data_IF_496980652972
#
_entry.id   IF_496980652972
#
_cell.length_a   1.000
_cell.length_b   1.000
_cell.length_c   1.000
_cell.angle_alpha   90.00
_cell.angle_beta   90.00
_cell.angle_gamma   90.00
#
_symmetry.space_group_name_H-M   'P 1'
#
loop_
_entity.id
_entity.type
_entity.pdbx_description
1 polymer ?
#
# COMPACT_ATOMS: atom_id res chain seq x y z
N UNK A 1 -53.41 9.88 63.98
CA UNK A 1 -52.69 8.75 64.11
C UNK A 1 -51.92 9.26 62.71
N UNK A 2 -50.92 9.32 62.48
CA UNK A 2 -50.29 9.44 60.91
C UNK A 2 -49.78 8.21 60.70
N UNK A 3 -50.30 8.14 59.37
CA UNK A 3 -50.12 6.43 58.86
C UNK A 3 -49.16 6.79 58.24
N UNK A 4 -47.82 5.80 58.41
CA UNK A 4 -46.65 5.92 57.69
C UNK A 4 -46.88 5.55 56.04
N UNK A 5 -46.19 6.35 55.05
CA UNK A 5 -46.20 5.84 53.58
C UNK A 5 -45.43 4.83 53.37
N UNK A 6 -46.11 3.38 52.50
CA UNK A 6 -45.43 1.55 52.63
C UNK A 6 -44.08 2.73 51.90
N UNK A 7 -43.27 1.76 52.50
CA UNK A 7 -41.95 1.85 52.31
C UNK A 7 -41.57 0.52 51.02
N UNK A 8 -41.49 1.15 49.93
CA UNK A 8 -41.57 0.28 48.74
C UNK A 8 -40.20 -0.94 48.31
N UNK A 9 -39.47 -0.93 49.31
CA UNK A 9 -38.32 -1.58 49.50
C UNK A 9 -38.12 -2.62 50.61
N UNK A 10 -38.69 -2.76 51.50
CA UNK A 10 -38.15 -3.41 52.66
C UNK A 10 -38.20 -5.02 52.38
N UNK A 11 -38.81 -5.76 51.67
CA UNK A 11 -38.65 -7.23 51.78
C UNK A 11 -37.33 -7.96 50.96
N UNK A 12 -37.25 -6.96 49.61
CA UNK A 12 -36.58 -7.86 49.03
C UNK A 12 -34.87 -7.73 49.07
N UNK A 13 -34.42 -7.19 50.10
CA UNK A 13 -33.46 -7.35 50.55
C UNK A 13 -33.12 -8.30 51.87
N UNK A 14 -33.90 -8.78 52.51
CA UNK A 14 -34.15 -10.10 53.48
C UNK A 14 -34.20 -11.21 53.12
N UNK A 15 -34.61 -11.37 51.59
CA UNK A 15 -34.99 -13.13 51.47
C UNK A 15 -33.44 -13.61 50.92
N UNK A 16 -33.42 -14.64 50.34
CA UNK A 16 -32.01 -15.32 49.69
C UNK A 16 -32.13 -14.73 48.47
N UNK A 17 -33.42 -14.76 48.00
CA UNK A 17 -33.64 -14.66 46.33
C UNK A 17 -33.21 -12.77 46.13
N UNK A 18 -34.09 -12.21 46.84
CA UNK A 18 -33.36 -10.50 47.00
C UNK A 18 -32.09 -10.58 46.78
N UNK A 19 -31.01 -10.90 47.98
CA UNK A 19 -29.65 -10.62 47.99
C UNK A 19 -29.44 -11.34 46.75
N UNK A 20 -29.49 -12.14 46.06
CA UNK A 20 -28.99 -12.76 44.55
C UNK A 20 -28.93 -11.95 43.80
N UNK A 21 -30.54 -11.33 43.59
CA UNK A 21 -30.56 -10.27 42.52
C UNK A 21 -29.84 -9.26 42.57
N UNK A 22 -29.61 -8.75 43.89
CA UNK A 22 -28.64 -7.17 44.23
C UNK A 22 -26.96 -7.35 43.60
N UNK A 23 -26.96 -8.48 44.31
CA UNK A 23 -25.19 -9.31 44.09
C UNK A 23 -24.89 -9.66 42.44
N UNK A 24 -26.38 -10.07 41.89
CA UNK A 24 -26.30 -10.37 40.18
C UNK A 24 -26.37 -8.87 39.78
N UNK A 25 -27.06 -7.70 40.13
CA UNK A 25 -27.29 -6.30 39.20
C UNK A 25 -26.13 -6.11 39.49
N UNK A 26 -25.22 -6.10 40.74
CA UNK A 26 -23.90 -5.00 41.21
C UNK A 26 -22.60 -6.31 40.04
N UNK A 27 -22.69 -7.02 39.96
CA UNK A 27 -21.62 -7.85 39.35
C UNK A 27 -21.81 -7.42 37.36
N UNK A 28 -23.26 -7.57 36.88
CA UNK A 28 -23.79 -6.72 35.45
C UNK A 28 -23.12 -4.99 35.57
N UNK A 29 -23.56 -4.37 36.33
CA UNK A 29 -23.09 -2.95 36.53
C UNK A 29 -21.35 -2.99 36.31
N UNK A 30 -20.58 -3.77 37.03
CA UNK A 30 -19.32 -3.76 37.48
C UNK A 30 -18.62 -4.17 35.70
N UNK A 31 -19.32 -5.30 35.43
CA UNK A 31 -19.00 -5.82 34.05
C UNK A 31 -19.07 -4.59 32.99
N UNK A 32 -20.26 -4.13 32.99
CA UNK A 32 -20.77 -3.41 32.26
C UNK A 32 -19.43 -1.81 32.05
N UNK A 33 -19.13 -1.33 33.24
CA UNK A 33 -18.59 -0.66 33.33
C UNK A 33 -16.94 -0.69 32.69
N UNK A 34 -16.32 -1.97 33.37
CA UNK A 34 -15.46 -2.72 32.83
C UNK A 34 -15.11 -2.64 30.98
N UNK A 35 -16.12 -3.30 30.64
CA UNK A 35 -15.94 -3.47 29.09
C UNK A 35 -15.92 -2.05 28.78
N UNK A 36 -16.35 -0.77 29.33
CA UNK A 36 -16.80 0.35 28.33
C UNK A 36 -15.51 1.15 29.02
N UNK A 37 -15.00 0.74 29.63
CA UNK A 37 -13.43 1.09 30.16
C UNK A 37 -12.17 0.23 29.50
N UNK A 38 -12.52 -0.97 28.99
CA UNK A 38 -11.72 -1.52 28.34
C UNK A 38 -11.71 -1.17 26.79
N UNK A 39 -12.87 -1.08 26.25
CA UNK A 39 -13.21 -0.21 24.92
C UNK A 39 -12.41 0.72 24.97
N UNK A 40 -12.62 1.60 25.67
CA UNK A 40 -12.20 2.85 25.77
C UNK A 40 -10.75 2.57 25.62
N UNK A 41 -9.93 2.01 26.64
CA UNK A 41 -8.70 2.14 26.47
C UNK A 41 -8.09 1.33 25.58
N UNK A 42 -8.94 0.42 24.46
CA UNK A 42 -8.33 -0.35 23.32
C UNK A 42 -8.20 1.24 22.25
N UNK A 43 -9.30 1.61 22.52
CA UNK A 43 -9.36 2.63 21.40
C UNK A 43 -8.73 3.78 21.34
N UNK A 44 -8.25 4.12 22.25
CA UNK A 44 -7.13 4.84 22.80
C UNK A 44 -5.80 4.84 22.29
N UNK A 45 -5.19 2.95 22.20
CA UNK A 45 -4.43 2.47 22.06
C UNK A 45 -4.19 1.89 20.69
N UNK A 46 -4.90 1.73 19.81
CA UNK A 46 -4.97 1.36 18.90
C UNK A 46 -5.16 2.33 17.74
N UNK A 47 -5.96 3.28 18.22
CA UNK A 47 -6.11 4.51 17.48
C UNK A 47 -4.90 5.47 16.97
N UNK A 48 -4.02 4.91 15.90
CA UNK A 48 -3.20 5.87 15.71
C UNK A 48 -3.36 7.56 15.98
N UNK A 49 -3.05 8.44 16.63
CA UNK A 49 -2.98 9.65 16.85
C UNK A 49 -2.75 10.17 15.13
N UNK A 50 -4.35 11.30 15.42
CA UNK A 50 -3.72 11.83 14.36
C UNK A 50 -2.30 12.83 13.60
N UNK A 51 -2.04 12.58 12.09
CA UNK A 51 -0.85 13.10 12.40
C UNK A 51 -0.35 14.61 11.99
N UNK A 52 0.29 14.90 13.00
CA UNK A 52 0.80 16.52 12.87
C UNK A 52 0.12 17.17 11.57
N UNK A 53 0.12 18.20 11.69
CA UNK A 53 -0.21 19.05 10.24
C UNK A 53 1.01 19.53 9.86
N UNK A 54 1.36 19.00 8.53
CA UNK A 54 2.46 19.40 7.63
C UNK A 54 2.97 21.03 8.21
N UNK A 55 4.31 20.92 8.55
CA UNK A 55 4.35 22.20 9.18
C UNK A 55 4.97 23.11 8.22
N UNK A 56 6.10 22.34 6.88
CA UNK A 56 6.40 23.17 5.94
C UNK A 56 5.68 23.37 4.64
N UNK A 57 5.62 24.24 4.27
CA UNK A 57 4.59 24.80 3.44
C UNK A 57 5.15 23.86 1.62
N UNK A 58 6.69 23.72 1.87
CA UNK A 58 7.05 23.27 0.50
C UNK A 58 6.27 21.49 0.44
N UNK A 59 6.10 21.11 1.68
CA UNK A 59 5.17 19.71 1.71
C UNK A 59 3.69 19.52 1.54
N UNK A 60 3.08 20.97 1.32
CA UNK A 60 1.73 20.87 1.38
C UNK A 60 0.83 19.81 0.40
N UNK A 61 1.12 20.12 -0.40
CA UNK A 61 0.72 18.42 -1.39
C UNK A 61 1.16 17.39 -1.00
N UNK A 62 2.38 17.01 -0.55
CA UNK A 62 2.88 15.96 0.14
C UNK A 62 3.18 15.26 1.33
N UNK A 63 2.54 13.98 1.74
CA UNK A 63 2.26 13.70 3.21
C UNK A 63 3.45 13.26 3.81
N UNK A 64 4.35 13.34 3.60
CA UNK A 64 5.77 12.89 4.23
C UNK A 64 6.68 14.61 4.36
N UNK A 65 7.04 14.04 5.45
CA UNK A 65 8.40 15.47 5.70
C UNK A 65 9.65 14.00 6.09
N UNK A 66 10.30 15.08 5.61
CA UNK A 66 11.78 14.10 5.85
C UNK A 66 12.49 14.05 7.21
N UNK A 67 13.06 12.55 6.98
CA UNK A 67 12.79 12.07 8.08
C UNK A 67 14.28 11.97 8.62
N UNK A 68 15.31 10.80 9.77
CA UNK A 68 16.45 10.62 9.88
C UNK A 68 17.36 10.05 8.32
N UNK A 69 16.72 9.68 7.03
CA UNK A 69 17.46 9.27 6.34
C UNK A 69 17.65 10.04 5.24
N UNK A 70 17.34 11.16 5.74
CA UNK A 70 17.59 12.59 4.70
C UNK A 70 18.78 13.84 5.48
N UNK A 71 19.37 13.76 5.29
CA UNK A 71 20.79 14.31 5.48
C UNK A 71 20.74 15.48 5.79
N UNK A 72 20.99 16.81 7.27
CA UNK A 72 21.22 17.75 6.89
C UNK A 72 21.64 18.82 6.04
N UNK A 73 22.23 17.99 5.51
CA UNK A 73 23.44 18.72 4.51
C UNK A 73 22.74 18.57 3.04
N UNK A 74 22.07 17.83 2.78
CA UNK A 74 20.92 17.25 2.00
C UNK A 74 20.02 18.07 1.34
N UNK A 75 19.46 18.54 2.56
CA UNK A 75 18.19 19.63 2.90
C UNK A 75 18.82 21.02 2.58
N UNK A 76 19.66 21.22 3.43
CA UNK A 76 20.06 22.79 3.25
C UNK A 76 20.52 23.10 1.65
N UNK A 77 21.43 21.96 0.71
CA UNK A 77 21.66 21.86 -0.14
C UNK A 77 20.21 22.38 -1.45
N UNK A 78 19.60 21.66 -0.85
CA UNK A 78 18.05 21.60 -1.69
C UNK A 78 17.41 22.51 -1.67
N UNK A 79 17.42 23.59 -0.35
CA UNK A 79 16.65 24.54 0.04
C UNK A 79 17.30 25.85 -0.99
N UNK A 80 18.99 25.44 -0.49
CA UNK A 80 19.95 26.65 -1.36
C UNK A 80 19.52 26.31 -3.21
N UNK A 81 19.24 25.33 -3.61
CA UNK A 81 19.38 24.89 -5.16
C UNK A 81 17.75 25.87 -5.54
N UNK A 82 16.49 25.62 -5.24
CA UNK A 82 15.17 26.30 -4.71
C UNK A 82 15.16 27.47 -5.29
N UNK A 83 15.79 28.02 -4.14
CA UNK A 83 16.22 29.55 -3.98
C UNK A 83 16.71 30.23 -5.12
N UNK A 84 17.87 29.23 -5.68
CA UNK A 84 18.60 29.77 -6.78
C UNK A 84 18.12 29.64 -8.22
N UNK A 85 17.18 28.54 -8.23
CA UNK A 85 16.76 27.76 -9.62
C UNK A 85 15.11 27.79 -9.52
N UNK A 86 14.26 28.38 -9.30
CA UNK A 86 12.58 28.48 -8.87
C UNK A 86 12.33 27.81 -10.04
N UNK A 87 12.39 27.98 -11.07
CA UNK A 87 12.28 26.99 -12.25
C UNK A 87 13.65 25.89 -12.29
N UNK A 88 13.21 24.64 -12.82
CA UNK A 88 13.69 23.71 -12.75
C UNK A 88 14.78 23.38 -14.17
N UNK A 89 16.21 23.30 -14.09
CA UNK A 89 16.79 23.48 -15.21
C UNK A 89 17.81 22.21 -16.01
N UNK A 90 16.89 21.23 -15.55
CA UNK A 90 17.27 19.45 -16.65
C UNK A 90 16.48 18.57 -16.03
N UNK A 91 15.04 19.22 -15.84
CA UNK A 91 13.83 18.24 -16.04
C UNK A 91 13.56 17.35 -16.96
N UNK A 92 13.27 16.00 -17.23
CA UNK A 92 13.01 15.06 -17.87
C UNK A 92 11.44 14.95 -18.18
N UNK A 93 11.03 14.30 -16.88
CA UNK A 93 9.70 13.53 -16.59
C UNK A 93 8.79 14.74 -16.05
N UNK A 94 9.05 14.83 -15.19
CA UNK A 94 8.47 15.94 -13.94
C UNK A 94 8.20 17.46 -15.01
N UNK A 95 7.72 17.53 -16.11
CA UNK A 95 7.79 18.66 -16.96
C UNK A 95 6.69 19.96 -16.16
N UNK A 96 6.59 20.88 -16.41
CA UNK A 96 5.66 21.63 -15.71
C UNK A 96 5.63 22.40 -14.73
N UNK A 97 6.39 21.90 -13.86
CA UNK A 97 6.22 21.51 -12.13
C UNK A 97 7.40 22.59 -11.95
N UNK A 98 7.57 23.60 -11.00
CA UNK A 98 8.39 24.48 -10.01
C UNK A 98 9.45 23.71 -9.74
N UNK A 99 10.26 24.22 -9.28
CA UNK A 99 11.89 23.48 -8.54
C UNK A 99 11.25 22.79 -7.21
N UNK A 100 10.34 23.78 -6.90
CA UNK A 100 10.17 23.58 -5.58
C UNK A 100 8.72 21.78 -5.31
N UNK A 101 8.12 22.26 -6.08
CA UNK A 101 7.05 21.12 -6.48
C UNK A 101 7.63 19.86 -6.70
N UNK A 102 9.16 19.85 -7.46
CA UNK A 102 9.97 18.32 -7.46
C UNK A 102 10.55 18.57 -6.53
N UNK A 103 11.07 19.65 -6.13
CA UNK A 103 11.77 18.82 -4.61
C UNK A 103 10.64 17.99 -3.23
N UNK A 104 9.76 18.68 -3.78
CA UNK A 104 8.46 18.42 -2.19
C UNK A 104 8.46 16.96 -2.86
N UNK A 105 7.95 16.63 -4.15
CA UNK A 105 8.07 15.07 -4.59
C UNK A 105 9.20 14.02 -4.30
N UNK A 106 10.20 14.81 -4.52
CA UNK A 106 11.29 13.72 -4.40
C UNK A 106 11.54 13.40 -2.84
N UNK A 107 11.44 14.20 -1.91
CA UNK A 107 11.16 14.18 -0.28
C UNK A 107 10.59 13.14 -0.36
N UNK A 108 8.83 12.91 -0.24
CA UNK A 108 8.05 12.65 -0.12
C UNK A 108 7.58 11.26 -0.33
N UNK A 109 7.85 11.33 -1.92
CA UNK A 109 7.62 10.02 -2.65
C UNK A 109 8.59 8.96 -2.91
N UNK A 110 9.72 9.97 -3.38
CA UNK A 110 11.36 9.42 -3.88
C UNK A 110 12.07 8.76 -2.91
N UNK A 111 12.23 9.83 -2.14
CA UNK A 111 13.70 9.51 -0.74
C UNK A 111 12.69 9.35 0.08
N UNK A 112 11.17 9.24 0.34
CA UNK A 112 10.56 8.61 1.50
C UNK A 112 9.84 7.37 0.80
N UNK A 113 9.84 7.27 -0.38
CA UNK A 113 8.90 5.46 -0.80
C UNK A 113 10.72 4.93 -0.60
N UNK A 114 12.15 5.28 -0.88
CA UNK A 114 12.77 4.20 -0.61
C UNK A 114 13.90 4.24 0.78
N UNK A 115 13.53 5.53 1.52
CA UNK A 115 14.23 5.36 2.35
C UNK A 115 15.84 5.82 2.27
N UNK A 116 16.21 6.85 1.27
CA UNK A 116 17.63 7.34 1.18
C UNK A 116 17.53 8.84 1.17
N UNK A 117 18.97 9.25 1.16
CA UNK A 117 19.09 10.15 1.12
C UNK A 117 19.39 11.01 -0.31
N UNK A 118 19.44 12.73 -0.36
CA UNK A 118 19.43 12.96 -1.93
C UNK A 118 20.72 12.45 -2.30
N UNK A 119 21.33 12.20 -2.15
CA UNK A 119 22.85 12.00 -2.44
C UNK A 119 22.84 10.51 -3.56
N UNK A 120 22.07 9.88 -2.87
CA UNK A 120 21.72 7.84 -3.47
C UNK A 120 21.60 8.47 -4.77
N UNK A 121 20.81 9.61 -5.70
CA UNK A 121 20.41 9.60 -7.13
C UNK A 121 21.45 10.98 -7.41
N UNK A 122 21.33 11.99 -6.65
CA UNK A 122 21.84 13.30 -6.86
C UNK A 122 23.72 13.76 -6.64
N UNK A 123 23.92 14.22 -7.46
CA UNK A 123 25.26 15.29 -6.80
C UNK A 123 24.35 16.73 -6.26
N UNK A 124 24.93 16.12 -4.66
CA UNK A 124 23.71 17.42 -4.19
C UNK A 124 24.56 18.71 -4.19
N UNK A 125 25.75 19.33 -4.95
CA UNK A 125 26.25 20.10 -4.92
C UNK A 125 25.80 20.81 -6.67
N UNK A 126 25.13 20.34 -7.71
CA UNK A 126 24.14 20.31 -8.40
C UNK A 126 22.96 19.48 -8.82
N UNK A 127 22.13 19.38 -8.51
CA UNK A 127 20.75 18.40 -8.67
C UNK A 127 20.13 18.23 -10.04
N UNK A 128 20.83 19.83 -10.87
CA UNK A 128 20.80 19.50 -12.22
C UNK A 128 21.74 18.69 -13.28
N UNK A 129 22.78 18.21 -12.33
CA UNK A 129 23.85 17.57 -13.02
C UNK A 129 23.58 16.01 -13.17
N UNK A 130 23.61 15.74 -14.50
CA UNK A 130 22.50 14.58 -14.96
C UNK A 130 24.25 13.07 -14.97
N UNK A 131 25.34 13.71 -15.45
CA UNK A 131 26.18 12.60 -15.74
C UNK A 131 27.36 13.37 -15.03
N UNK A 132 28.55 12.54 -15.13
CA UNK A 132 29.67 12.64 -14.72
C UNK A 132 29.99 12.80 -12.76
N UNK A 133 28.79 11.93 -12.53
CA UNK A 133 29.64 11.60 -11.18
C UNK A 133 28.82 10.29 -10.74
N UNK A 134 29.13 9.86 -9.33
CA UNK A 134 29.58 8.07 -9.25
C UNK A 134 28.06 7.63 -9.26
N UNK A 135 26.59 8.30 -8.75
CA UNK A 135 25.25 8.18 -8.80
C UNK A 135 24.34 8.47 -9.88
N UNK A 136 24.93 8.90 -11.25
CA UNK A 136 24.09 9.28 -11.80
C UNK A 136 23.15 8.23 -12.83
N UNK A 137 24.05 6.97 -12.99
CA UNK A 137 23.02 6.04 -13.35
C UNK A 137 21.54 5.51 -12.31
N UNK A 138 21.71 5.52 -11.48
CA UNK A 138 20.79 5.83 -10.24
C UNK A 138 19.80 6.79 -10.56
N UNK A 139 19.84 7.72 -10.99
CA UNK A 139 18.91 9.21 -11.29
C UNK A 139 18.40 8.74 -12.85
N UNK A 140 19.19 8.06 -13.43
CA UNK A 140 18.58 7.31 -15.20
C UNK A 140 17.68 6.56 -14.81
N UNK A 141 17.85 5.67 -13.78
CA UNK A 141 16.38 4.16 -13.35
C UNK A 141 15.89 4.75 -12.58
N UNK A 142 15.76 5.91 -11.96
CA UNK A 142 14.34 6.85 -11.27
C UNK A 142 13.61 7.05 -12.53
N UNK A 143 14.19 7.88 -13.19
CA UNK A 143 13.38 8.14 -14.35
C UNK A 143 12.47 7.02 -14.91
N UNK A 144 13.05 5.79 -15.20
CA UNK A 144 12.59 4.93 -15.80
C UNK A 144 11.68 4.37 -14.81
N UNK A 145 11.56 4.05 -13.59
CA UNK A 145 10.33 4.08 -12.89
C UNK A 145 9.35 4.55 -12.73
N UNK A 146 9.84 6.14 -12.57
CA UNK A 146 8.76 7.31 -12.83
C UNK A 146 7.86 7.18 -13.88
N UNK A 147 8.33 7.23 -15.29
CA UNK A 147 7.83 6.77 -16.57
C UNK A 147 6.98 5.58 -16.24
N UNK A 148 7.69 4.26 -16.13
CA UNK A 148 6.94 3.10 -15.66
C UNK A 148 5.28 3.42 -14.59
N UNK A 149 5.97 4.06 -13.55
CA UNK A 149 4.77 4.92 -12.28
C UNK A 149 3.63 5.09 -13.21
N UNK A 150 3.70 6.12 -14.67
CA UNK A 150 2.47 7.06 -15.07
C UNK A 150 1.91 6.33 -16.03
N UNK A 151 2.87 5.40 -16.34
CA UNK A 151 1.82 4.06 -17.32
C UNK A 151 0.82 3.40 -16.28
N UNK A 152 1.42 2.53 -15.08
CA UNK A 152 0.75 1.75 -14.58
C UNK A 152 -0.39 3.14 -13.76
N UNK A 153 -0.51 3.77 -13.93
CA UNK A 153 -1.36 4.97 -13.07
C UNK A 153 -2.59 5.13 -14.11
N UNK A 154 -2.06 5.54 -15.69
CA UNK A 154 -2.63 6.17 -17.02
C UNK A 154 -3.73 4.36 -17.50
N UNK A 155 -3.11 3.65 -17.18
CA UNK A 155 -3.17 2.34 -18.21
C UNK A 155 -4.17 1.05 -17.03
N UNK A 156 -3.71 1.09 -15.83
CA UNK A 156 -4.36 0.11 -15.44
C UNK A 156 -4.72 0.71 -14.19
N UNK A 157 -4.17 0.99 -12.56
CA UNK A 157 -5.04 1.93 -11.41
C UNK A 157 -6.60 2.87 -12.16
N UNK A 158 -6.39 4.04 -13.22
CA UNK A 158 -7.39 4.56 -13.88
C UNK A 158 -8.47 3.41 -14.36
N UNK A 159 -8.58 2.03 -14.67
CA UNK A 159 -9.58 1.48 -14.71
C UNK A 159 -10.42 1.27 -13.70
N UNK A 160 -9.94 1.14 -12.10
CA UNK A 160 -10.55 0.94 -10.90
C UNK A 160 -11.35 1.67 -10.56
N UNK A 161 -12.57 1.36 -10.18
CA UNK A 161 -13.85 2.22 -10.36
C UNK A 161 -13.30 2.86 -9.18
N UNK A 162 -14.24 4.30 -9.02
CA UNK A 162 -13.99 5.25 -8.00
C UNK A 162 -13.95 4.67 -6.33
N UNK A 163 -15.14 3.63 -6.14
CA UNK A 163 -15.05 2.46 -5.11
C UNK A 163 -14.07 2.33 -4.44
N UNK A 164 -13.01 2.40 -4.93
CA UNK A 164 -11.45 1.64 -4.50
C UNK A 164 -10.93 3.01 -4.07
N UNK A 165 -11.50 4.17 -4.00
CA UNK A 165 -10.53 5.31 -3.70
C UNK A 165 -9.59 6.22 -4.46
N UNK A 166 -9.34 5.62 -5.55
CA UNK A 166 -8.73 6.46 -6.82
C UNK A 166 -7.07 6.67 -6.48
N UNK A 167 -6.84 5.58 -5.56
CA UNK A 167 -5.51 5.00 -5.28
C UNK A 167 -4.33 4.97 -6.23
N UNK A 168 -2.92 5.63 -6.49
CA UNK A 168 -2.48 5.92 -7.60
C UNK A 168 -1.02 5.56 -7.12
N UNK A 169 -0.19 4.67 -8.10
CA UNK A 169 0.79 3.85 -7.37
C UNK A 169 2.54 4.76 -7.66
N UNK A 170 3.12 5.04 -6.62
CA UNK A 170 4.39 5.96 -6.38
C UNK A 170 5.77 4.50 -6.34
N UNK A 171 7.10 5.55 -5.96
CA UNK A 171 7.22 4.71 -5.48
C UNK A 171 7.84 3.60 -3.98
N UNK A 172 7.17 3.93 -3.16
CA UNK A 172 6.49 3.58 -1.72
C UNK A 172 5.66 2.47 -2.51
N UNK A 173 5.14 2.31 -3.27
CA UNK A 173 3.91 1.21 -4.00
C UNK A 173 4.51 -0.01 -3.79
N UNK A 174 5.73 -0.45 -4.34
CA UNK A 174 6.51 -1.02 -4.94
C UNK A 174 7.54 -1.03 -3.69
N UNK A 175 8.55 -0.22 -3.39
CA UNK A 175 9.61 -0.24 -2.55
C UNK A 175 9.55 -0.42 -1.30
N UNK A 176 8.66 0.38 -0.11
CA UNK A 176 8.01 0.24 1.15
C UNK A 176 8.93 0.41 1.60
N UNK A 177 9.92 1.73 1.61
CA UNK A 177 11.13 1.83 1.97
C UNK A 177 12.60 1.28 1.61
N UNK A 178 12.68 0.27 0.86
CA UNK A 178 13.70 -0.58 0.47
C UNK A 178 14.07 -0.08 -1.58
N UNK A 179 15.31 0.78 -1.05
CA UNK A 179 16.51 1.21 -2.57
C UNK A 179 16.34 0.14 -3.63
N UNK A 180 16.97 -0.89 -3.50
CA UNK A 180 17.35 -2.41 -3.46
C UNK A 180 16.83 -3.46 -2.46
N UNK A 181 17.16 -4.56 -3.17
CA UNK A 181 16.66 -5.98 -2.78
C UNK A 181 15.70 -6.36 -2.39
N UNK A 182 14.14 -5.84 -3.54
CA UNK A 182 13.08 -6.16 -3.12
C UNK A 182 12.82 -7.86 -2.93
N UNK A 183 12.04 -8.44 -2.14
CA UNK A 183 11.60 -9.55 -1.68
C UNK A 183 10.09 -9.69 -2.36
N UNK A 184 10.10 -9.95 -3.81
CA UNK A 184 8.07 -10.73 -4.04
C UNK A 184 7.66 -11.69 -3.69
N UNK A 185 8.13 -12.76 -2.90
CA UNK A 185 8.15 -14.08 -2.69
C UNK A 185 8.51 -14.23 -1.29
N UNK A 186 8.40 -13.61 -0.13
CA UNK A 186 9.41 -14.12 1.23
C UNK A 186 8.58 -14.66 1.93
N UNK A 187 9.73 -15.72 1.72
CA UNK A 187 9.43 -17.30 2.60
C UNK A 187 8.76 -17.20 3.66
N UNK A 188 9.01 -16.55 4.76
CA UNK A 188 8.61 -16.38 6.29
C UNK A 188 6.56 -16.41 6.09
N UNK A 189 6.48 -15.66 4.80
CA UNK A 189 4.61 -15.07 5.23
C UNK A 189 4.24 -16.42 3.96
N UNK A 190 5.22 -16.83 2.96
CA UNK A 190 4.33 -17.63 2.06
C UNK A 190 4.63 -19.18 1.97
N UNK A 191 5.31 -19.52 2.65
CA UNK A 191 5.89 -21.08 3.36
C UNK A 191 5.19 -22.18 2.70
N UNK A 192 4.02 -21.92 2.26
CA UNK A 192 3.15 -23.11 1.63
C UNK A 192 3.49 -23.56 0.49
N UNK A 193 4.26 -22.05 -0.15
CA UNK A 193 4.49 -21.77 -1.82
C UNK A 193 6.19 -22.59 -1.97
N UNK A 194 6.19 -23.53 -2.56
CA UNK A 194 7.29 -23.44 -3.44
C UNK A 194 8.56 -22.61 -3.28
N UNK A 195 9.75 -22.32 -3.31
CA UNK A 195 11.02 -21.36 -3.51
C UNK A 195 10.99 -21.13 -4.74
N UNK A 196 10.79 -21.84 -5.41
CA UNK A 196 10.69 -21.40 -7.13
C UNK A 196 9.70 -20.78 -7.84
N UNK A 197 8.51 -21.03 -6.91
CA UNK A 197 7.25 -21.16 -7.37
C UNK A 197 7.11 -19.35 -8.27
N UNK A 198 6.49 -19.13 -9.30
CA UNK A 198 6.01 -17.69 -9.49
C UNK A 198 4.71 -17.43 -9.65
N UNK A 199 4.23 -16.26 -9.75
CA UNK A 199 3.06 -15.85 -10.36
C UNK A 199 2.99 -16.41 -11.72
N UNK A 200 1.87 -17.11 -12.10
CA UNK A 200 1.56 -17.55 -13.88
C UNK A 200 1.42 -16.28 -14.67
N UNK A 201 2.52 -15.49 -14.94
CA UNK A 201 1.91 -14.16 -16.02
C UNK A 201 2.23 -14.37 -17.68
N UNK A 202 2.12 -15.98 -18.00
CA UNK A 202 1.95 -16.10 -19.26
C UNK A 202 0.66 -16.65 -19.34
N UNK A 203 0.33 -16.68 -18.89
CA UNK A 203 -1.26 -17.03 -18.80
C UNK A 203 -2.28 -15.71 -19.46
N UNK A 204 -3.01 -16.21 -20.28
CA UNK A 204 -4.34 -15.17 -20.72
C UNK A 204 -5.18 -14.67 -19.45
N UNK A 205 -5.28 -13.52 -19.22
CA UNK A 205 -6.36 -13.39 -18.23
C UNK A 205 -7.56 -12.59 -19.03
N UNK A 206 -8.97 -12.92 -18.32
CA UNK A 206 -9.16 -13.23 -17.30
C UNK A 206 -9.56 -15.12 -17.43
N UNK A 207 -9.28 -15.73 -18.31
CA UNK A 207 -9.56 -17.04 -18.50
C UNK A 207 -8.37 -18.28 -17.80
N UNK A 208 -7.17 -17.84 -17.59
CA UNK A 208 -5.76 -18.74 -17.56
C UNK A 208 -5.82 -19.47 -16.07
N UNK A 209 -6.51 -18.58 -15.11
CA UNK A 209 -6.47 -19.48 -13.73
C UNK A 209 -8.12 -19.89 -13.75
N UNK A 210 -8.83 -20.51 -14.05
CA UNK A 210 -10.05 -21.01 -14.26
C UNK A 210 -9.98 -22.78 -15.05
N UNK A 211 -10.05 -23.24 -13.53
CA UNK A 211 -10.10 -24.37 -13.81
C UNK A 211 -11.15 -25.30 -12.92
N UNK A 212 -12.23 -24.19 -12.23
CA UNK A 212 -13.37 -25.15 -11.89
C UNK A 212 -14.69 -25.44 -13.20
N UNK A 213 -14.92 -26.62 -13.67
CA UNK A 213 -16.04 -26.92 -14.14
C UNK A 213 -15.44 -27.72 -15.32
N UNK A 214 -14.16 -27.46 -15.25
CA UNK A 214 -13.23 -28.09 -16.45
C UNK A 214 -13.12 -29.52 -16.55
N UNK A 215 -13.45 -30.55 -17.22
CA UNK A 215 -12.98 -32.07 -17.00
C UNK A 215 -11.65 -32.38 -17.42
N UNK A 216 -10.75 -31.42 -18.44
CA UNK A 216 -9.73 -32.01 -19.04
C UNK A 216 -8.35 -31.47 -18.16
N UNK A 217 -8.50 -30.75 -16.80
CA UNK A 217 -7.75 -30.38 -16.19
C UNK A 217 -6.57 -31.75 -15.32
N UNK A 218 -5.39 -30.74 -15.16
CA UNK A 218 -4.47 -31.90 -14.36
C UNK A 218 -4.54 -31.92 -12.91
N UNK A 219 -4.15 -32.70 -12.02
CA UNK A 219 -3.83 -32.16 -10.27
C UNK A 219 -2.64 -31.01 -10.62
N UNK A 220 -1.90 -30.79 -11.53
CA UNK A 220 -0.94 -29.86 -11.44
C UNK A 220 -1.40 -28.68 -11.90
N UNK A 221 -2.40 -28.55 -12.59
CA UNK A 221 -3.30 -27.22 -13.15
C UNK A 221 -3.97 -26.46 -11.98
N UNK A 222 -4.80 -27.50 -10.98
CA UNK A 222 -5.58 -27.26 -10.04
C UNK A 222 -4.22 -26.65 -8.59
N UNK A 223 -3.39 -27.02 -8.50
CA UNK A 223 -2.45 -26.79 -7.73
C UNK A 223 -1.77 -25.78 -7.83
N UNK A 224 -1.44 -25.47 -8.74
CA UNK A 224 -1.09 -24.12 -9.29
C UNK A 224 -1.91 -22.90 -9.40
N UNK A 225 -3.31 -23.25 -9.54
CA UNK A 225 -4.34 -22.72 -9.04
C UNK A 225 -4.77 -21.71 -7.99
N UNK A 226 -4.20 -23.23 -6.50
CA UNK A 226 -4.38 -23.08 -5.43
C UNK A 226 -3.53 -22.45 -4.61
N UNK A 227 -1.88 -22.31 -5.33
CA UNK A 227 -0.91 -21.55 -5.02
C UNK A 227 -1.18 -19.91 -5.43
N UNK A 228 -1.82 -20.04 -6.79
CA UNK A 228 -2.19 -18.56 -7.06
C UNK A 228 -3.33 -17.79 -6.45
N UNK A 229 -4.22 -18.44 -5.96
CA UNK A 229 -5.03 -18.03 -5.07
C UNK A 229 -4.62 -17.81 -3.01
N UNK A 230 -3.73 -18.68 -2.94
CA UNK A 230 -3.45 -18.50 -1.84
C UNK A 230 -2.36 -17.41 -1.71
N UNK A 231 -1.27 -17.41 -2.23
CA UNK A 231 -0.50 -15.95 -2.78
C UNK A 231 -1.47 -14.53 -2.58
N UNK A 232 -2.44 -15.09 -3.80
CA UNK A 232 -3.55 -13.69 -3.64
C UNK A 232 -3.71 -13.00 -1.77
N UNK A 233 -4.54 -14.00 -1.43
CA UNK A 233 -4.74 -13.93 -0.26
C UNK A 233 -4.15 -13.57 1.08
N UNK A 234 -2.82 -13.90 0.70
CA UNK A 234 -1.78 -13.85 1.87
C UNK A 234 -1.83 -12.10 1.52
N UNK A 235 -1.08 -12.33 0.23
CA UNK A 235 -0.48 -10.73 -0.08
C UNK A 235 -1.39 -9.40 -0.04
N UNK A 236 -2.79 -9.94 0.01
CA UNK A 236 -3.73 -8.46 0.33
C UNK A 236 -4.59 -8.76 1.56
N UNK A 237 -4.26 -9.90 2.32
CA UNK A 237 -4.80 -9.74 3.80
C UNK A 237 -5.92 -10.20 4.07
N UNK A 238 -6.54 -10.88 2.43
CA UNK A 238 -8.17 -10.90 2.39
C UNK A 238 -8.29 -12.59 2.54
N UNK A 239 -9.35 -12.93 2.50
CA UNK A 239 -10.05 -14.72 2.58
C UNK A 239 -10.60 -14.81 1.14
N UNK A 240 -10.90 -15.72 0.45
CA UNK A 240 -11.60 -16.04 -0.57
C UNK A 240 -13.19 -15.39 -1.06
N UNK A 241 -13.52 -15.31 0.32
CA UNK A 241 -14.90 -14.52 -0.32
C UNK A 241 -15.22 -13.17 -0.69
N UNK A 242 -13.75 -12.66 -0.37
CA UNK A 242 -13.47 -11.31 -0.87
C UNK A 242 -13.52 -11.08 -2.03
N UNK A 243 -13.13 -11.82 -3.18
CA UNK A 243 -13.14 -11.84 -4.74
C UNK A 243 -13.95 -12.89 -4.69
N UNK A 244 -14.67 -14.20 -4.65
CA UNK A 244 -15.40 -14.77 -5.30
C UNK A 244 -17.16 -15.07 -4.23
N UNK A 245 -18.26 -15.35 -5.16
CA UNK A 245 -19.02 -16.07 -4.59
C UNK A 245 -18.98 -17.12 -4.43
N UNK A 246 -19.09 -18.06 -2.49
CA UNK A 246 -18.84 -18.98 -2.16
C UNK A 246 -19.59 -20.44 -2.90
N UNK A 247 -20.99 -19.91 -3.47
CA UNK A 247 -21.64 -20.84 -4.11
C UNK A 247 -21.50 -21.52 -5.70
N UNK A 248 -20.70 -20.41 -6.14
CA UNK A 248 -20.11 -20.60 -7.27
C UNK A 248 -18.77 -19.44 -7.99
N UNK A 249 -17.43 -20.10 -7.46
CA UNK A 249 -16.16 -19.57 -7.64
C UNK A 249 -15.61 -18.83 -9.24
N UNK A 250 -16.17 -19.66 -9.98
CA UNK A 250 -16.10 -18.69 -11.52
C UNK A 250 -16.84 -17.85 -11.92
N UNK A 251 -18.21 -17.17 -10.72
CA UNK A 251 -19.06 -15.94 -11.20
C UNK A 251 -18.21 -14.77 -10.83
N UNK A 252 -18.22 -13.83 -11.60
CA UNK A 252 -17.87 -12.39 -11.72
C UNK A 252 -18.84 -11.73 -11.13
N UNK A 253 -19.48 -12.22 -10.64
CA UNK A 253 -20.36 -10.87 -9.90
C UNK A 253 -20.08 -10.19 -8.67
N UNK A 254 -18.71 -10.87 -8.05
CA UNK A 254 -17.91 -9.90 -7.08
C UNK A 254 -17.04 -9.09 -7.44
N UNK A 255 -17.09 -7.78 -7.46
CA UNK A 255 -16.24 -6.78 -8.41
C UNK A 255 -14.67 -6.97 -7.97
N UNK A 256 -14.63 -7.10 -6.60
CA UNK A 256 -13.38 -7.62 -6.51
C UNK A 256 -12.44 -8.64 -7.45
N UNK A 257 -12.95 -9.61 -7.88
CA UNK A 257 -12.86 -10.25 -8.85
C UNK A 257 -12.12 -9.81 -10.41
N UNK A 258 -13.05 -8.97 -10.55
CA UNK A 258 -12.52 -7.88 -11.61
C UNK A 258 -11.25 -7.14 -11.87
N UNK A 259 -11.48 -6.41 -10.69
CA UNK A 259 -10.08 -5.69 -9.94
C UNK A 259 -9.02 -6.65 -10.34
N UNK A 260 -9.13 -7.41 -9.62
CA UNK A 260 -7.73 -8.60 -9.35
C UNK A 260 -7.47 -9.48 -10.97
N UNK A 261 -8.01 -9.13 -11.84
CA UNK A 261 -8.08 -9.58 -13.57
C UNK A 261 -6.90 -8.08 -13.81
N UNK A 262 -7.15 -7.04 -13.71
CA UNK A 262 -6.70 -5.72 -13.74
C UNK A 262 -5.50 -5.73 -13.22
N UNK A 263 -5.33 -6.55 -12.33
CA UNK A 263 -3.92 -6.34 -11.37
C UNK A 263 -2.78 -7.01 -11.71
N UNK A 264 -3.59 -8.61 -12.37
CA UNK A 264 -2.87 -9.65 -12.44
C UNK A 264 -2.03 -9.31 -13.87
N UNK A 265 -3.06 -8.38 -14.90
CA UNK A 265 -2.81 -7.84 -16.57
C UNK A 265 -1.53 -6.59 -16.24
N UNK A 266 -1.77 -5.81 -15.02
CA UNK A 266 -0.40 -4.88 -14.79
C UNK A 266 0.69 -5.61 -14.16
N UNK A 267 0.49 -6.99 -13.73
CA UNK A 267 1.89 -7.47 -13.41
C UNK A 267 2.33 -8.23 -14.63
N UNK A 268 1.40 -9.06 -15.50
CA UNK A 268 2.27 -8.92 -16.59
C UNK A 268 2.73 -8.09 -17.61
N UNK A 269 2.00 -7.03 -17.45
CA UNK A 269 2.82 -5.94 -18.29
C UNK A 269 3.87 -5.45 -17.33
N UNK A 270 3.99 -5.21 -16.23
CA UNK A 270 5.06 -4.56 -15.91
C UNK A 270 6.31 -6.06 -16.13
N UNK A 271 5.66 -6.94 -16.16
CA UNK A 271 7.46 -8.22 -16.55
C UNK A 271 7.56 -8.06 -18.21
N UNK A 272 6.66 -8.04 -18.69
CA UNK A 272 6.82 -8.37 -20.69
C UNK A 272 7.69 -7.02 -20.78
N UNK A 273 7.43 -5.49 -20.14
CA UNK A 273 7.33 -4.18 -20.77
C UNK A 273 8.80 -3.78 -20.23
N UNK A 274 8.65 -4.11 -18.63
CA UNK A 274 9.81 -3.31 -17.58
C UNK A 274 10.74 -4.26 -17.38
N UNK A 275 10.71 -5.54 -17.11
CA UNK A 275 11.44 -6.78 -15.77
C UNK A 275 12.25 -7.28 -17.00
N UNK A 276 10.94 -8.01 -17.78
CA UNK A 276 12.17 -8.95 -18.72
C UNK A 276 13.34 -8.77 -19.48
N UNK A 277 13.67 -9.84 -20.10
CA UNK A 277 15.32 -9.48 -20.52
C UNK A 277 14.81 -8.55 -21.80
N UNK A 278 15.73 -7.43 -22.03
CA UNK A 278 15.62 -6.66 -22.76
C UNK A 278 14.09 -5.28 -22.76
N UNK A 279 13.84 -5.70 -21.68
CA UNK A 279 13.08 -4.51 -21.40
C UNK A 279 13.40 -3.50 -20.73
N UNK A 280 12.53 -2.46 -20.68
CA UNK A 280 13.13 -0.65 -20.58
C UNK A 280 13.50 -0.67 -19.08
N UNK A 281 13.65 -1.99 -17.88
CA UNK A 281 13.97 -1.50 -17.03
C UNK A 281 15.48 -2.58 -16.16
N UNK A 282 14.87 -3.77 -17.61
CA UNK A 282 16.14 -4.85 -17.16
C UNK A 282 17.63 -4.48 -16.95
N UNK A 283 18.22 -4.00 -17.07
CA UNK A 283 19.69 -3.85 -16.63
C UNK A 283 20.14 -3.89 -15.22
N UNK A 284 19.68 -5.15 -14.63
CA UNK A 284 19.60 -5.84 -13.94
C UNK A 284 18.75 -5.68 -12.25
N UNK A 285 17.89 -4.63 -12.31
CA UNK A 285 17.21 -4.42 -10.95
C UNK A 285 16.54 -5.41 -10.93
N UNK A 286 15.79 -6.14 -11.13
CA UNK A 286 14.76 -7.57 -10.98
C UNK A 286 15.26 -8.59 -12.16
N UNK A 287 16.36 -8.64 -12.04
CA UNK A 287 16.76 -9.74 -13.42
C UNK A 287 16.07 -11.30 -12.05
N UNK A 288 15.56 -12.37 -12.94
CA UNK A 288 15.03 -13.08 -12.49
C UNK A 288 13.84 -13.28 -11.37
N UNK A 289 12.91 -11.94 -11.01
CA UNK A 289 12.57 -12.08 -10.25
C UNK A 289 11.00 -11.21 -11.12
N UNK A 290 10.06 -12.24 -10.92
CA UNK A 290 8.69 -11.69 -11.45
C UNK A 290 7.89 -10.82 -10.20
N UNK A 291 7.05 -10.10 -10.76
CA UNK A 291 6.56 -8.62 -9.73
C UNK A 291 5.31 -10.12 -9.66
N UNK A 292 4.90 -9.53 -8.17
CA UNK A 292 4.09 -10.65 -7.33
C UNK A 292 2.63 -9.35 -6.66
N UNK A 293 1.54 -9.37 -6.28
CA UNK A 293 0.91 -8.97 -5.65
C UNK A 293 1.09 -8.60 -4.70
N UNK A 294 2.50 -9.46 -3.25
CA UNK A 294 2.98 -9.09 -2.61
C UNK A 294 3.99 -8.13 -2.66
N UNK A 295 4.60 -8.04 -3.81
CA UNK A 295 5.36 -6.80 -4.23
C UNK A 295 5.09 -5.70 -3.48
N UNK A 296 3.88 -5.18 -3.73
CA UNK A 296 3.23 -4.23 -3.53
C UNK A 296 2.10 -3.95 -2.23
N UNK A 297 1.35 -4.47 -2.33
CA UNK A 297 0.31 -5.34 -1.20
C UNK A 297 0.51 -5.64 0.47
N UNK A 298 1.45 -6.60 0.19
CA UNK A 298 2.11 -6.73 1.97
C UNK A 298 1.43 -7.16 2.48
N UNK A 299 0.44 -7.39 2.56
CA UNK A 299 -0.71 -8.51 3.58
C UNK A 299 -1.90 -6.68 3.79
N UNK A 300 -1.97 -5.93 2.75
CA UNK A 300 -3.13 -4.92 2.50
C UNK A 300 -3.86 -5.19 1.51
N UNK A 301 -4.99 -4.60 0.79
CA UNK A 301 -6.01 -4.55 0.23
C UNK A 301 -6.04 -3.70 -0.29
N UNK A 302 -5.27 -2.44 0.02
CA UNK A 302 -4.56 -1.10 -0.80
C UNK A 302 -2.81 -1.15 -0.16
N UNK A 303 -2.07 -1.15 -0.92
CA UNK A 303 -0.77 -1.15 -1.39
C UNK A 303 -0.38 0.06 -0.03
N UNK A 304 0.19 -0.22 1.04
CA UNK A 304 0.87 0.81 2.44
C UNK A 304 1.45 2.03 1.80
N UNK A 305 2.14 1.68 0.32
CA UNK A 305 3.16 3.19 -0.36
C UNK A 305 2.17 3.69 -1.79
N UNK A 306 0.72 3.24 -1.33
CA UNK A 306 -0.26 3.85 -2.29
C UNK A 306 -0.49 5.13 -1.99
N UNK A 307 -0.23 6.27 -3.02
CA UNK A 307 -0.88 7.72 -3.22
C UNK A 307 -2.35 7.61 -3.39
N UNK A 308 -2.55 8.95 -2.73
CA UNK A 308 -4.56 9.17 -2.73
C UNK A 308 -4.59 10.38 -3.74
N UNK A 309 -5.55 10.63 -4.07
CA UNK A 309 -5.53 11.36 -5.33
C UNK A 309 -5.52 12.90 -5.19
N UNK A 310 -4.37 13.61 -5.76
CA UNK A 310 -3.90 14.50 -5.45
C UNK A 310 -2.23 14.56 -5.20
N UNK A 311 -1.81 13.42 -4.68
CA UNK A 311 -0.68 13.53 -4.06
C UNK A 311 0.29 13.38 -4.90
N UNK A 312 0.33 12.69 -6.39
CA UNK A 312 0.74 12.30 -7.18
C UNK A 312 0.73 13.46 -8.31
N UNK A 313 1.88 13.98 -9.16
CA UNK A 313 1.82 14.93 -9.86
C UNK A 313 1.00 14.72 -11.15
N UNK A 314 0.24 15.45 -12.25
CA UNK A 314 -0.48 15.35 -12.69
C UNK A 314 0.28 14.05 -14.46
N UNK A 315 1.38 14.73 -14.59
CA UNK A 315 2.10 14.31 -15.02
C UNK A 315 2.52 12.44 -15.38
N UNK A 316 2.19 12.40 -13.62
CA UNK A 316 2.79 10.92 -13.23
C UNK A 316 1.36 10.11 -12.99
N UNK A 317 -0.01 11.19 -12.59
CA UNK A 317 -1.67 10.72 -11.88
C UNK A 317 -2.00 9.86 -13.27
N UNK A 318 -3.03 9.16 -12.88
CA UNK A 318 -4.33 8.58 -14.23
C UNK A 318 -5.47 9.65 -13.99
N UNK A 319 -5.16 10.69 -13.52
CA UNK A 319 -6.26 12.04 -13.50
C UNK A 319 -5.48 12.59 -14.63
N UNK A 320 -5.90 13.03 -15.88
CA UNK A 320 -5.59 14.05 -16.79
C UNK A 320 -5.08 15.42 -16.60
#
# INVERSE_FOLDING_TARGET
>A
MIQQPPTLFPEITNTARGRFYIVAGLISVVMAVASIVIFWWIFYTVTPAPAPPLQNPIYVNYTQEPTNYISAESLAAMNAYIQANPQPQAVQVLKGMTTAQISAYMVAHVSGGLKVDCSYCHNIANFAQTEGYPNAAKKVTARKMMLMSADLNQNYTAKLPASVGGYQITCATCHNGKAAGLEPYPIEIMNTLPNDWRLPLDLDYPGGLVVTGRKDVSNAEVEQNQFAMYHMNVSLGQGCTFCHNSRYFPSYEVEQKNHSIIMLQMSKHIQETYVAPGGRIADGIMAGKSPSCWLCHQGARIPPGAAKPGQVPAVLSSTP
#
